data_IF_873105640059
#
_entry.id   IF_873105640059
#
_cell.length_a   1.000
_cell.length_b   1.000
_cell.length_c   1.000
_cell.angle_alpha   90.00
_cell.angle_beta   90.00
_cell.angle_gamma   90.00
#
_symmetry.space_group_name_H-M   'P 1'
#
loop_
_entity.id
_entity.type
_entity.pdbx_description
1 polymer ?
#
# COMPACT_ATOMS: atom_id res chain seq x y z
N UNK A 1 -2.35 -56.49 -29.76
CA UNK A 1 -1.54 -55.20 -29.73
C UNK A 1 -1.34 -54.39 -28.48
N UNK A 2 -1.21 -55.22 -27.00
CA UNK A 2 -1.36 -54.03 -26.00
C UNK A 2 -0.24 -52.85 -25.60
N UNK A 3 0.16 -51.93 -26.40
CA UNK A 3 0.43 -51.01 -26.10
C UNK A 3 0.48 -50.03 -26.32
N UNK A 4 -0.72 -49.08 -25.59
CA UNK A 4 -0.74 -47.38 -25.66
C UNK A 4 -1.77 -46.97 -24.61
N UNK A 5 -1.54 -47.53 -23.88
CA UNK A 5 -2.86 -47.20 -22.38
C UNK A 5 -2.00 -46.41 -21.70
N UNK A 6 -1.77 -44.98 -22.25
CA UNK A 6 -1.03 -43.44 -21.48
C UNK A 6 -1.31 -44.04 -20.39
N UNK A 7 -0.16 -43.89 -19.83
CA UNK A 7 0.35 -43.52 -18.21
C UNK A 7 -0.90 -42.38 -18.06
N UNK A 8 -1.83 -42.48 -17.27
CA UNK A 8 -2.39 -41.56 -16.67
C UNK A 8 -1.54 -41.07 -15.33
N UNK A 9 -0.99 -39.78 -15.36
CA UNK A 9 -0.24 -39.21 -14.14
C UNK A 9 -0.82 -39.34 -13.15
N UNK A 10 -1.15 -40.23 -12.43
CA UNK A 10 -1.75 -40.43 -11.65
C UNK A 10 -1.48 -39.82 -10.49
N UNK A 11 -0.06 -39.42 -9.86
CA UNK A 11 0.43 -38.82 -8.94
C UNK A 11 0.87 -37.29 -8.76
N UNK A 12 0.23 -36.50 -9.91
CA UNK A 12 -0.31 -35.01 -9.73
C UNK A 12 -1.57 -34.28 -9.29
N UNK A 13 -2.51 -35.45 -8.91
CA UNK A 13 -4.13 -35.35 -8.74
C UNK A 13 -4.34 -35.64 -6.69
N UNK A 14 -3.16 -36.40 -6.11
CA UNK A 14 -2.83 -36.53 -4.43
C UNK A 14 -2.25 -35.34 -3.69
N UNK A 15 -1.66 -34.48 -4.24
CA UNK A 15 -1.71 -33.45 -3.81
C UNK A 15 -2.21 -32.26 -3.71
N UNK A 16 -3.40 -31.62 -4.55
CA UNK A 16 -4.59 -30.93 -4.18
C UNK A 16 -5.53 -31.40 -3.43
N UNK A 17 -5.86 -32.83 -3.08
CA UNK A 17 -6.93 -33.50 -2.65
C UNK A 17 -6.24 -33.50 -1.21
N UNK A 18 -4.82 -33.93 -0.93
CA UNK A 18 -4.95 -33.60 0.69
C UNK A 18 -4.38 -32.06 0.69
N UNK A 19 -3.85 -31.23 0.17
CA UNK A 19 -4.54 -29.60 0.45
C UNK A 19 -5.49 -29.06 0.98
N UNK A 20 -6.66 -29.77 -0.13
CA UNK A 20 -8.06 -29.19 -0.18
C UNK A 20 -8.37 -30.13 1.48
N UNK A 21 -8.39 -31.38 1.54
CA UNK A 21 -8.94 -31.88 2.83
C UNK A 21 -8.38 -30.45 4.30
N UNK A 22 -7.17 -30.29 4.00
CA UNK A 22 -5.88 -29.99 5.13
C UNK A 22 -6.88 -28.41 5.33
N UNK A 23 -7.00 -27.66 3.98
CA UNK A 23 -7.75 -26.49 3.99
C UNK A 23 -9.05 -26.38 4.56
N UNK A 24 -9.90 -27.37 4.48
CA UNK A 24 -11.47 -27.44 4.70
C UNK A 24 -10.96 -27.93 6.38
N UNK A 25 -10.39 -28.28 6.92
CA UNK A 25 -10.16 -28.84 8.09
C UNK A 25 -9.73 -27.56 9.00
N UNK A 26 -9.29 -26.69 8.77
CA UNK A 26 -8.12 -25.38 8.94
C UNK A 26 -9.79 -24.24 8.73
N UNK A 27 -10.41 -24.50 8.01
CA UNK A 27 -11.70 -23.29 8.43
C UNK A 27 -12.32 -24.01 8.93
N UNK A 28 -12.58 -25.22 9.30
CA UNK A 28 -13.62 -25.81 10.06
C UNK A 28 -13.11 -25.22 11.58
N UNK A 29 -11.90 -25.85 11.79
CA UNK A 29 -11.19 -25.72 12.97
C UNK A 29 -11.44 -24.46 13.46
N UNK A 30 -11.24 -23.47 12.85
CA UNK A 30 -11.30 -21.65 12.88
C UNK A 30 -12.12 -21.17 13.39
N UNK A 31 -13.37 -21.86 12.46
CA UNK A 31 -15.10 -21.40 12.59
C UNK A 31 -15.29 -21.80 14.05
N UNK A 32 -15.16 -23.31 14.65
CA UNK A 32 -15.09 -23.54 15.88
C UNK A 32 -14.36 -22.87 16.91
N UNK A 33 -13.22 -22.64 16.87
CA UNK A 33 -12.51 -21.90 17.68
C UNK A 33 -12.96 -20.47 18.06
N UNK A 34 -13.39 -19.84 16.96
CA UNK A 34 -14.38 -18.78 16.91
C UNK A 34 -15.34 -18.77 17.82
N UNK A 35 -16.38 -19.92 17.74
CA UNK A 35 -17.52 -19.62 18.43
C UNK A 35 -17.08 -19.90 20.02
N UNK A 36 -16.05 -21.25 20.16
CA UNK A 36 -15.40 -20.91 21.46
C UNK A 36 -15.04 -19.70 22.14
N UNK A 37 -14.18 -19.12 21.14
CA UNK A 37 -13.96 -17.29 21.94
C UNK A 37 -15.31 -16.72 22.15
N UNK A 38 -16.02 -16.66 20.98
CA UNK A 38 -17.24 -15.73 21.10
C UNK A 38 -18.06 -16.30 22.69
N UNK A 39 -18.48 -17.62 22.74
CA UNK A 39 -18.94 -18.47 24.18
C UNK A 39 -18.05 -17.87 25.47
N UNK A 40 -16.96 -17.58 25.44
CA UNK A 40 -16.33 -17.20 26.92
C UNK A 40 -16.26 -16.27 27.46
N UNK A 41 -16.38 -16.45 28.86
CA UNK A 41 -16.83 -15.52 29.94
C UNK A 41 -15.69 -15.13 30.49
N UNK A 42 -14.60 -15.75 30.25
CA UNK A 42 -13.47 -15.27 30.71
C UNK A 42 -12.09 -14.66 30.38
N UNK A 43 -12.22 -13.61 29.94
CA UNK A 43 -11.39 -12.47 29.66
C UNK A 43 -9.51 -12.97 29.64
N UNK A 44 -9.33 -13.38 30.71
CA UNK A 44 -7.71 -14.19 30.49
C UNK A 44 -7.71 -15.51 29.62
N UNK A 45 -8.71 -16.55 29.44
CA UNK A 45 -8.79 -17.63 28.46
C UNK A 45 -8.89 -16.72 27.17
N UNK A 46 -9.68 -15.98 26.21
CA UNK A 46 -10.12 -15.23 25.80
C UNK A 46 -9.33 -14.87 24.74
N UNK A 47 -8.10 -14.44 25.57
CA UNK A 47 -6.69 -14.03 24.68
C UNK A 47 -5.44 -14.89 24.28
N UNK A 48 -5.76 -16.03 24.67
CA UNK A 48 -5.11 -17.25 24.30
C UNK A 48 -5.67 -18.16 23.64
N UNK A 49 -6.98 -17.96 22.94
CA UNK A 49 -7.68 -18.71 22.39
C UNK A 49 -7.86 -17.71 21.07
N UNK A 50 -7.10 -16.55 20.91
CA UNK A 50 -7.69 -15.67 20.06
C UNK A 50 -5.77 -15.75 19.55
N UNK A 51 -5.03 -15.69 20.24
CA UNK A 51 -3.63 -16.05 19.90
C UNK A 51 -3.66 -17.48 18.96
N UNK A 52 -3.99 -18.43 19.13
CA UNK A 52 -4.67 -19.45 18.63
C UNK A 52 -4.84 -19.58 17.07
N UNK A 53 -6.39 -18.40 17.18
CA UNK A 53 -6.84 -18.91 16.02
C UNK A 53 -5.86 -17.64 15.24
N UNK A 54 -5.27 -16.50 15.51
CA UNK A 54 -4.19 -16.16 14.56
C UNK A 54 -3.71 -16.99 14.01
N UNK A 55 -2.65 -17.48 14.73
CA UNK A 55 -1.85 -18.56 14.17
C UNK A 55 -2.04 -19.65 13.32
N UNK A 56 -3.42 -19.90 13.65
CA UNK A 56 -4.10 -20.84 12.68
C UNK A 56 -4.63 -20.27 10.95
N UNK A 57 -4.90 -18.79 11.32
CA UNK A 57 -5.70 -18.54 10.29
C UNK A 57 -4.34 -17.98 9.49
N UNK A 58 -2.75 -17.58 10.27
CA UNK A 58 -1.48 -17.30 9.52
C UNK A 58 -1.49 -18.82 8.69
N UNK A 59 -1.25 -19.74 9.19
CA UNK A 59 -1.36 -21.24 8.25
C UNK A 59 -2.24 -21.73 7.16
N UNK A 60 -3.34 -21.12 7.59
CA UNK A 60 -4.38 -21.16 6.62
C UNK A 60 -4.23 -20.49 5.21
N UNK A 61 -3.50 -19.40 5.96
CA UNK A 61 -3.15 -18.53 4.07
C UNK A 61 -2.20 -19.12 3.59
N UNK A 62 -0.97 -19.42 4.31
CA UNK A 62 0.01 -20.28 3.65
C UNK A 62 -0.85 -20.95 2.79
N UNK A 63 -1.20 -22.03 3.15
CA UNK A 63 -1.86 -23.32 2.65
C UNK A 63 -2.60 -23.08 1.53
N UNK A 64 -3.20 -21.68 1.62
CA UNK A 64 -4.18 -21.47 0.20
C UNK A 64 -3.43 -20.60 -0.58
N UNK A 65 -2.14 -20.46 -0.41
CA UNK A 65 -1.02 -19.78 -1.09
C UNK A 65 -0.95 -21.09 -1.76
N UNK A 66 -0.22 -21.94 -1.32
CA UNK A 66 0.37 -23.35 -1.86
C UNK A 66 -0.64 -23.84 -2.77
N UNK A 67 -1.65 -23.89 -2.36
CA UNK A 67 -2.90 -24.52 -3.29
C UNK A 67 -3.16 -24.20 -4.59
N UNK A 68 -3.54 -22.52 -4.12
CA UNK A 68 -3.14 -21.60 -5.50
C UNK A 68 -2.17 -21.87 -6.63
N UNK A 69 -1.00 -21.95 -6.37
CA UNK A 69 0.09 -22.19 -6.65
C UNK A 69 0.31 -23.00 -7.32
N UNK A 70 -0.44 -24.34 -6.88
CA UNK A 70 -0.42 -25.91 -7.60
C UNK A 70 -1.38 -25.82 -8.82
N UNK A 71 -2.94 -25.64 -8.57
CA UNK A 71 -3.79 -25.70 -9.24
C UNK A 71 -3.91 -24.57 -10.30
N UNK A 72 -3.28 -23.15 -10.43
CA UNK A 72 -3.00 -22.53 -10.75
C UNK A 72 -3.87 -21.68 -11.17
N UNK A 73 -4.71 -21.50 -10.28
CA UNK A 73 -6.23 -20.71 -10.08
C UNK A 73 -6.49 -20.06 -8.96
N UNK A 74 -7.09 -18.88 -8.90
CA UNK A 74 -7.58 -18.19 -7.84
C UNK A 74 -8.76 -18.61 -6.62
N UNK A 75 -9.67 -19.65 -8.04
CA UNK A 75 -10.67 -20.07 -7.04
C UNK A 75 -10.16 -21.50 -7.23
N UNK A 76 -10.52 -21.95 -6.33
CA UNK A 76 -9.94 -23.68 -5.64
C UNK A 76 -11.29 -24.33 -5.43
N UNK A 77 -11.93 -25.01 -5.57
CA UNK A 77 -13.34 -26.39 -5.67
C UNK A 77 -12.71 -26.97 -4.65
N UNK A 78 -13.62 -27.57 -3.29
CA UNK A 78 -12.61 -28.07 -2.61
C UNK A 78 -13.97 -29.13 -2.12
N UNK A 79 -14.69 -29.48 -3.12
CA UNK A 79 -16.07 -30.21 -3.06
C UNK A 79 -15.57 -31.74 -2.82
N UNK A 80 -14.56 -32.06 -3.27
CA UNK A 80 -13.99 -33.56 -2.98
C UNK A 80 -13.97 -34.14 -1.45
N UNK A 81 -13.24 -32.66 -1.30
CA UNK A 81 -12.94 -32.99 0.13
C UNK A 81 -13.78 -32.48 1.21
N UNK A 82 -14.77 -31.82 1.10
CA UNK A 82 -16.21 -31.52 1.71
C UNK A 82 -17.32 -33.23 1.56
N UNK A 83 -17.44 -33.83 0.41
CA UNK A 83 -17.86 -35.07 0.79
C UNK A 83 -17.07 -35.92 1.57
N UNK A 84 -15.79 -36.19 1.65
CA UNK A 84 -14.73 -36.60 2.56
C UNK A 84 -14.68 -36.67 4.06
N UNK A 85 -15.07 -35.08 4.39
CA UNK A 85 -15.38 -34.34 5.57
C UNK A 85 -16.60 -34.46 5.85
N UNK A 86 -17.52 -34.61 5.24
CA UNK A 86 -18.89 -34.79 5.68
C UNK A 86 -19.43 -33.35 6.05
N UNK A 87 -18.70 -32.43 5.16
CA UNK A 87 -18.93 -30.85 5.61
C UNK A 87 -19.72 -30.50 4.74
N UNK A 88 -20.73 -29.25 4.92
CA UNK A 88 -21.24 -28.47 4.45
C UNK A 88 -20.82 -27.19 4.26
N UNK A 89 -21.13 -26.64 2.73
CA UNK A 89 -20.59 -25.46 2.01
C UNK A 89 -20.35 -24.05 3.65
N UNK A 90 -21.90 -24.25 4.19
CA UNK A 90 -21.29 -23.79 5.26
C UNK A 90 -20.40 -23.69 6.53
N UNK A 91 -20.08 -24.87 6.62
CA UNK A 91 -18.80 -24.89 7.99
C UNK A 91 -17.89 -24.46 7.30
N UNK A 92 -17.27 -24.76 6.01
CA UNK A 92 -16.02 -23.75 5.26
C UNK A 92 -16.16 -22.84 4.79
N UNK A 93 -17.13 -21.92 5.44
CA UNK A 93 -16.99 -20.20 4.74
C UNK A 93 -16.62 -19.82 6.91
N UNK A 94 -15.78 -19.16 6.49
CA UNK A 94 -14.62 -18.08 7.48
C UNK A 94 -15.87 -16.84 7.60
N UNK A 95 -16.68 -16.88 8.30
CA UNK A 95 -17.37 -16.00 8.80
C UNK A 95 -16.17 -14.69 9.80
N UNK A 96 -16.07 -13.94 8.30
CA UNK A 96 -14.83 -12.82 9.58
C UNK A 96 -15.25 -12.14 10.19
N UNK A 97 -15.32 -12.34 11.34
CA UNK A 97 -15.90 -11.69 12.21
C UNK A 97 -15.77 -9.80 12.17
N UNK A 98 -16.49 -9.15 12.16
CA UNK A 98 -16.64 -7.74 12.01
C UNK A 98 -15.64 -6.87 13.73
N UNK A 99 -15.40 -8.08 14.41
CA UNK A 99 -14.51 -7.86 15.72
C UNK A 99 -13.18 -8.60 15.30
N UNK A 100 -12.63 -8.01 14.12
CA UNK A 100 -11.05 -7.13 14.68
C UNK A 100 -11.17 -6.18 15.30
N UNK A 101 -11.93 -6.49 16.81
CA UNK A 101 -11.94 -5.25 17.28
C UNK A 101 -10.81 -4.76 17.61
N UNK A 102 -10.98 -3.52 18.46
CA UNK A 102 -9.47 -2.70 18.55
C UNK A 102 -8.56 -3.28 19.26
N UNK A 103 -8.47 -4.39 20.08
CA UNK A 103 -7.81 -5.46 20.40
C UNK A 103 -6.99 -6.13 19.80
N UNK A 104 -7.01 -6.56 18.55
CA UNK A 104 -5.99 -6.70 17.95
C UNK A 104 -4.79 -6.30 17.40
N UNK A 105 -4.56 -4.27 17.49
CA UNK A 105 -4.22 -3.67 17.15
C UNK A 105 -3.29 -3.31 18.32
N UNK A 106 -1.80 -4.05 18.47
CA UNK A 106 -0.87 -3.21 20.09
C UNK A 106 -0.55 -1.93 19.40
N UNK A 107 -0.84 -0.96 18.37
CA UNK A 107 -1.33 -0.16 18.07
C UNK A 107 -3.06 0.65 18.63
N UNK A 108 -3.44 1.67 18.99
CA UNK A 108 -4.59 2.24 18.74
C UNK A 108 -5.26 2.35 16.99
N UNK A 109 -6.13 1.85 16.41
CA UNK A 109 -6.18 2.52 15.38
C UNK A 109 -5.73 3.81 14.87
N UNK A 110 -5.94 4.79 16.09
CA UNK A 110 -5.66 6.35 15.55
C UNK A 110 -3.72 5.94 15.11
N UNK A 111 -3.08 5.54 16.55
CA UNK A 111 -2.25 5.79 16.12
C UNK A 111 -1.19 4.88 14.71
N UNK A 112 -1.98 3.73 14.34
CA UNK A 112 -2.03 3.16 12.69
C UNK A 112 -1.87 4.86 11.88
N UNK A 113 -3.29 5.63 12.27
CA UNK A 113 -3.35 6.51 11.09
C UNK A 113 -2.40 7.28 11.51
N UNK A 114 -2.34 7.86 12.46
CA UNK A 114 -1.40 8.77 12.29
C UNK A 114 -0.03 8.79 12.02
N UNK A 115 0.71 7.17 12.17
CA UNK A 115 1.66 6.91 11.25
C UNK A 115 1.62 6.94 9.85
N UNK A 116 0.33 6.74 9.62
CA UNK A 116 0.10 6.92 7.78
C UNK A 116 0.21 8.39 7.22
N UNK A 117 -0.36 8.47 8.24
CA UNK A 117 -0.57 10.24 7.83
C UNK A 117 0.84 10.99 8.02
N UNK A 118 1.53 10.79 9.23
CA UNK A 118 3.17 11.19 9.24
C UNK A 118 4.02 11.29 8.06
N UNK A 119 3.62 9.77 7.78
CA UNK A 119 4.41 9.53 6.47
C UNK A 119 3.64 9.99 5.09
N UNK A 120 2.86 10.36 4.73
CA UNK A 120 2.33 11.00 3.49
C UNK A 120 2.22 12.55 3.80
N UNK A 121 2.51 12.76 4.80
CA UNK A 121 2.75 14.34 4.79
C UNK A 121 4.50 14.72 4.34
N UNK A 122 5.69 13.29 4.99
CA UNK A 122 6.79 13.61 4.59
C UNK A 122 6.77 12.95 3.36
N UNK A 123 5.95 12.42 2.79
CA UNK A 123 6.29 11.82 0.93
C UNK A 123 5.74 13.45 0.67
N UNK A 124 4.89 13.73 0.80
CA UNK A 124 4.36 15.11 0.33
C UNK A 124 5.27 16.64 0.50
N UNK A 125 5.88 16.59 1.62
CA UNK A 125 6.89 17.63 1.50
C UNK A 125 8.14 17.29 1.29
N UNK A 126 8.89 16.16 0.88
CA UNK A 126 9.83 15.77 0.35
C UNK A 126 9.42 15.87 -1.19
N UNK A 127 8.41 15.71 -1.83
CA UNK A 127 8.16 15.98 -3.45
C UNK A 127 8.12 17.21 -3.19
N UNK A 128 7.79 18.29 -2.08
CA UNK A 128 7.39 19.86 -2.46
C UNK A 128 9.00 20.44 -2.50
N UNK A 129 9.90 19.89 -1.60
CA UNK A 129 11.49 19.96 -1.36
C UNK A 129 12.10 19.93 -3.17
N UNK A 130 11.78 19.24 -3.60
CA UNK A 130 11.96 18.98 -5.42
C UNK A 130 11.81 20.38 -5.72
N UNK A 131 10.32 20.59 -5.39
CA UNK A 131 9.94 21.58 -6.67
C UNK A 131 10.19 23.17 -6.20
N UNK A 132 11.00 23.16 -4.87
CA UNK A 132 11.18 24.51 -4.36
C UNK A 132 12.51 24.61 -5.20
N UNK A 133 13.24 23.43 -5.05
CA UNK A 133 14.91 23.82 -5.62
C UNK A 133 14.80 23.86 -6.73
N UNK A 134 13.64 24.12 -7.65
CA UNK A 134 13.48 23.92 -9.03
C UNK A 134 12.49 25.36 -9.44
N UNK A 135 12.34 26.36 -8.18
CA UNK A 135 11.55 27.57 -8.48
C UNK A 135 12.33 28.38 -7.72
N UNK A 136 13.44 28.57 -7.43
CA UNK A 136 14.42 29.46 -7.08
C UNK A 136 15.54 30.23 -7.72
N UNK A 137 14.45 30.94 -8.49
CA UNK A 137 14.71 31.88 -9.48
C UNK A 137 17.14 32.14 -9.04
N UNK A 138 17.66 31.83 -10.43
CA UNK A 138 18.72 32.12 -9.59
C UNK A 138 18.98 34.44 -9.49
N UNK A 139 19.37 34.30 -8.23
CA UNK A 139 19.60 36.07 -8.13
C UNK A 139 20.47 36.33 -9.02
N UNK A 140 20.22 37.44 -10.29
CA UNK A 140 21.07 37.91 -10.99
C UNK A 140 22.78 38.08 -10.37
N UNK A 141 23.80 37.93 -10.48
CA UNK A 141 25.00 38.28 -9.97
C UNK A 141 24.95 39.41 -9.64
N UNK A 142 24.48 40.16 -10.74
CA UNK A 142 24.11 41.66 -10.50
C UNK A 142 23.58 41.87 -9.11
N UNK A 143 23.18 41.85 -8.27
CA UNK A 143 22.95 42.06 -6.79
C UNK A 143 23.89 42.51 -5.75
N UNK A 144 24.58 41.07 -6.33
CA UNK A 144 25.62 41.23 -5.29
C UNK A 144 27.23 42.16 -5.22
N UNK A 145 27.59 42.10 -6.74
CA UNK A 145 28.12 43.33 -6.88
C UNK A 145 27.73 44.46 -6.63
N UNK A 146 26.65 44.78 -6.86
CA UNK A 146 26.43 46.39 -6.84
C UNK A 146 25.96 46.45 -5.37
N UNK A 147 25.65 45.24 -4.29
CA UNK A 147 25.83 45.55 -3.08
C UNK A 147 27.40 45.86 -2.44
N UNK A 148 28.42 44.96 -2.97
CA UNK A 148 29.81 44.92 -2.39
C UNK A 148 30.11 46.53 -3.42
N UNK A 149 29.77 47.15 -4.36
CA UNK A 149 30.11 48.22 -4.93
C UNK A 149 29.61 49.44 -4.33
N UNK A 150 28.78 49.42 -3.54
CA UNK A 150 27.75 51.03 -2.62
C UNK A 150 28.38 50.58 -1.40
N UNK A 151 28.56 49.32 -0.60
CA UNK A 151 29.78 49.14 0.67
C UNK A 151 30.89 49.60 0.41
N UNK A 152 31.53 49.92 -0.52
CA UNK A 152 32.85 50.33 -0.94
C UNK A 152 33.25 51.82 -1.27
N UNK A 153 32.19 52.56 -1.29
CA UNK A 153 32.29 53.85 -2.00
C UNK A 153 31.52 54.87 -0.87
N UNK A 154 31.02 54.64 0.06
CA UNK A 154 30.41 55.20 1.54
C UNK A 154 29.44 56.66 0.83
N UNK A 155 28.56 56.20 -0.10
CA UNK A 155 27.95 57.17 -0.85
C UNK A 155 26.66 56.85 0.20
N UNK A 156 26.22 57.58 0.81
CA UNK A 156 24.63 57.42 1.00
C UNK A 156 23.68 56.96 0.14
N UNK A 157 22.65 56.72 0.06
CA UNK A 157 21.73 55.82 -0.38
C UNK A 157 20.33 57.21 -0.52
N UNK A 158 20.36 58.08 -0.21
CA UNK A 158 19.50 59.18 -0.24
C UNK A 158 19.88 60.62 -1.41
N UNK A 159 20.53 60.11 -2.54
CA UNK A 159 20.58 61.04 -3.36
C UNK A 159 20.04 60.25 -4.68
N UNK A 160 18.77 60.54 -4.93
CA UNK A 160 18.20 59.95 -5.78
C UNK A 160 18.76 61.18 -7.37
N UNK A 161 19.13 60.41 -8.11
CA UNK A 161 19.46 61.36 -9.45
C UNK A 161 18.54 61.59 -10.08
N UNK A 162 18.39 62.96 -10.56
CA UNK A 162 16.81 63.09 -11.73
C UNK A 162 16.45 62.57 -12.90
N UNK A 163 15.31 61.70 -12.49
CA UNK A 163 15.36 61.08 -13.84
C UNK A 163 15.06 61.73 -15.09
N UNK A 164 16.49 61.06 -16.12
CA UNK A 164 16.26 62.01 -17.31
C UNK A 164 14.58 61.61 -18.33
N UNK A 165 14.67 62.85 -18.50
CA UNK A 165 13.19 63.27 -19.35
C UNK A 165 12.64 62.10 -20.42
N UNK A 166 11.63 61.93 -20.43
CA UNK A 166 10.85 60.66 -21.11
C UNK A 166 11.46 61.43 -23.24
N UNK A 167 12.14 60.52 -23.36
CA UNK A 167 12.85 60.91 -25.04
C UNK A 167 11.68 60.05 -25.54
N UNK A 168 11.28 60.52 -27.03
CA UNK A 168 10.10 60.46 -27.64
C UNK A 168 9.81 59.12 -28.38
N UNK A 169 8.55 59.11 -28.42
CA UNK A 169 7.56 58.14 -29.12
C UNK A 169 8.40 57.78 -30.68
N UNK A 170 8.99 57.07 -30.86
CA UNK A 170 9.13 57.25 -32.67
C UNK A 170 8.06 55.74 -32.62
N UNK A 171 7.17 55.78 -33.48
CA UNK A 171 6.04 55.27 -34.56
C UNK A 171 6.49 54.06 -34.92
N UNK A 172 5.25 53.51 -35.32
CA UNK A 172 5.58 52.12 -36.22
C UNK A 172 5.82 52.52 -37.34
N UNK A 173 6.22 51.75 -38.42
CA UNK A 173 6.29 51.75 -40.22
C UNK A 173 7.24 50.34 -40.15
N UNK A 174 6.40 48.82 -40.13
CA UNK A 174 5.98 48.03 -41.65
C UNK A 174 6.84 48.36 -42.24
N UNK A 175 7.57 46.50 -43.10
CA UNK A 175 8.10 46.22 -43.61
C UNK A 175 7.55 44.29 -43.78
N UNK A 176 6.66 44.14 -44.34
CA UNK A 176 6.06 43.89 -45.38
C UNK A 176 6.83 43.13 -46.72
N UNK A 177 6.92 41.87 -46.97
CA UNK A 177 7.06 41.13 -48.17
C UNK A 177 7.87 39.62 -48.09
N UNK A 178 7.39 38.57 -47.89
CA UNK A 178 6.25 37.76 -48.99
C UNK A 178 7.75 37.09 -49.91
N UNK A 179 7.64 35.83 -49.24
CA UNK A 179 7.53 35.37 -50.44
C UNK A 179 7.81 33.91 -49.82
#
# INVERSE_FOLDING_TARGET
>A
NLTAKGIRIKERSIAPEILGRSYSRYCYLINQMYDAYLNNVHIQRATYIQEIINICMKRLYELRNEMVHLIVNDYVYVDAALVQLQLTPYDIQIIIPYHLPLECRTDSVENFLQKLWAEAVRRKNKGQSILDIQEQEPQPATSQIRASWAASTGLDDNVVPPAPKPAPQQDKESEDSAS
#
